data_IF_771774041940
#
_entry.id   IF_771774041940
#
_cell.length_a   1.000
_cell.length_b   1.000
_cell.length_c   1.000
_cell.angle_alpha   90.00
_cell.angle_beta   90.00
_cell.angle_gamma   90.00
#
_symmetry.space_group_name_H-M   'P 1'
#
loop_
_entity.id
_entity.type
_entity.pdbx_description
1 polymer ?
#
# COMPACT_ATOMS: atom_id res chain seq x y z
N UNK A 1 -14.24 10.44 20.50
CA UNK A 1 -14.16 10.93 19.49
C UNK A 1 -13.32 11.13 18.33
N UNK A 2 -13.76 11.14 16.75
CA UNK A 2 -13.12 10.65 15.66
C UNK A 2 -12.06 11.72 15.45
N UNK A 3 -10.94 11.90 16.10
CA UNK A 3 -9.48 12.68 15.45
C UNK A 3 -9.67 12.07 14.05
N UNK A 4 -9.86 13.46 13.43
CA UNK A 4 -9.29 13.74 11.94
C UNK A 4 -7.99 13.50 11.52
N UNK A 5 -7.34 12.39 11.48
CA UNK A 5 -6.07 12.03 11.05
C UNK A 5 -5.54 12.75 10.11
N UNK A 6 -4.94 13.87 10.71
CA UNK A 6 -3.99 14.58 9.65
C UNK A 6 -3.23 13.91 8.96
N UNK A 7 -3.59 14.03 7.29
CA UNK A 7 -2.67 13.68 6.66
C UNK A 7 -0.94 14.07 6.87
N UNK A 8 -0.24 13.42 7.63
CA UNK A 8 0.87 13.11 8.25
C UNK A 8 1.29 12.63 7.00
N UNK A 9 2.20 13.08 6.40
CA UNK A 9 3.15 12.53 5.72
C UNK A 9 3.56 11.14 6.11
N UNK A 10 2.56 10.20 5.13
CA UNK A 10 3.05 8.93 5.25
C UNK A 10 4.50 8.54 4.31
N UNK A 11 4.87 7.66 4.88
CA UNK A 11 6.73 7.36 3.96
C UNK A 11 5.81 6.67 2.23
N UNK A 12 5.66 7.95 1.64
CA UNK A 12 5.03 8.04 0.45
C UNK A 12 6.72 7.30 -0.65
N UNK A 13 6.66 6.43 -0.88
CA UNK A 13 7.65 6.06 -1.86
C UNK A 13 7.10 6.23 -3.40
N UNK A 14 7.32 7.16 -4.49
CA UNK A 14 6.68 7.30 -5.63
C UNK A 14 7.83 6.31 -7.05
N UNK A 15 7.40 5.86 -7.80
CA UNK A 15 7.98 5.27 -8.74
C UNK A 15 6.99 4.42 -9.92
N UNK A 16 8.14 3.92 -10.83
CA UNK A 16 6.96 3.42 -12.14
C UNK A 16 6.11 2.26 -11.37
N UNK A 17 5.30 2.21 -12.28
CA UNK A 17 4.10 0.95 -12.16
C UNK A 17 4.29 -0.33 -11.43
N UNK A 18 5.47 -0.45 -12.69
CA UNK A 18 6.39 -2.14 -12.08
C UNK A 18 7.18 -2.08 -11.11
N UNK A 19 7.87 -0.86 -10.54
CA UNK A 19 8.30 -1.50 -8.80
C UNK A 19 7.27 -1.18 -8.14
N UNK A 20 6.50 -0.60 -8.00
CA UNK A 20 5.39 -0.26 -6.85
C UNK A 20 4.93 -1.12 -6.89
N UNK A 21 4.29 -2.19 -7.85
CA UNK A 21 3.45 -3.29 -8.16
C UNK A 21 4.31 -4.53 -7.04
N UNK A 22 5.58 -4.38 -7.68
CA UNK A 22 6.37 -5.42 -6.65
C UNK A 22 6.25 -5.36 -5.37
N UNK A 23 6.21 -4.41 -4.93
CA UNK A 23 5.77 -3.95 -3.26
C UNK A 23 4.36 -4.79 -3.50
N UNK A 24 3.51 -4.28 -3.96
CA UNK A 24 2.62 -4.87 -3.85
C UNK A 24 2.11 -7.06 -3.73
N UNK A 25 2.92 -7.30 -4.82
CA UNK A 25 2.92 -8.74 -5.32
C UNK A 25 3.60 -9.25 -3.72
N UNK A 26 4.97 -8.62 -3.05
CA UNK A 26 4.90 -9.10 -1.78
C UNK A 26 4.44 -9.19 -1.12
N UNK A 27 3.39 -8.39 -0.38
CA UNK A 27 2.44 -8.58 0.36
C UNK A 27 1.22 -9.52 -0.12
N UNK A 28 0.62 -9.76 -1.54
CA UNK A 28 0.02 -10.62 -1.95
C UNK A 28 0.31 -12.08 -2.28
N UNK A 29 1.40 -12.28 -1.76
CA UNK A 29 2.21 -13.39 -1.84
C UNK A 29 1.80 -14.28 -0.40
N UNK A 30 1.58 -13.16 0.87
CA UNK A 30 1.81 -14.04 2.32
C UNK A 30 0.23 -13.96 2.75
N UNK A 31 -0.57 -14.00 2.33
CA UNK A 31 -1.91 -14.15 2.89
C UNK A 31 -2.37 -13.79 4.17
N UNK A 32 -1.70 -12.24 4.59
CA UNK A 32 -1.99 -11.89 5.51
C UNK A 32 -2.32 -10.03 5.52
N UNK A 33 -3.33 -9.97 4.83
CA UNK A 33 -3.79 -9.06 3.91
C UNK A 33 -5.59 -8.81 4.42
N UNK A 34 -5.91 -8.14 3.96
CA UNK A 34 -7.46 -7.58 3.43
C UNK A 34 -7.24 -6.91 2.35
N UNK A 35 -8.13 -6.82 1.01
CA UNK A 35 -7.92 -5.86 0.30
C UNK A 35 -9.16 -5.15 -0.03
N UNK A 36 -8.84 -3.70 0.22
CA UNK A 36 -10.28 -2.77 0.02
C UNK A 36 -9.95 -2.30 -1.23
N UNK A 37 -10.57 -2.10 -2.37
CA UNK A 37 -10.52 -1.49 -3.25
C UNK A 37 -11.57 -0.33 -3.63
N UNK A 38 -10.67 0.71 -3.44
CA UNK A 38 -11.46 2.44 -3.65
C UNK A 38 -11.32 2.89 -4.64
N UNK A 39 -12.16 2.49 -5.87
CA UNK A 39 -11.72 3.09 -7.31
C UNK A 39 -12.20 4.68 -7.07
N UNK A 40 -11.60 5.65 -6.74
CA UNK A 40 -11.62 7.40 -6.90
C UNK A 40 -11.55 7.56 -7.88
N UNK A 41 -12.94 7.81 -8.81
CA UNK A 41 -12.78 8.56 -9.88
C UNK A 41 -12.22 10.30 -9.87
N UNK A 42 -11.38 10.63 -10.22
CA UNK A 42 -10.78 12.13 -10.02
C UNK A 42 -12.33 12.96 -10.52
N UNK A 43 -12.88 13.55 -9.76
CA UNK A 43 -14.06 14.30 -10.22
C UNK A 43 -14.05 15.29 -11.34
N UNK A 44 -12.81 15.29 -11.99
CA UNK A 44 -12.61 16.33 -12.93
C UNK A 44 -11.81 16.03 -13.96
N UNK A 45 -12.89 15.69 -15.28
CA UNK A 45 -11.56 15.96 -16.57
C UNK A 45 -11.23 17.29 -16.23
N UNK A 46 -9.74 17.05 -16.33
CA UNK A 46 -8.95 18.43 -16.90
C UNK A 46 -9.61 19.10 -18.16
N UNK A 47 -10.29 20.03 -18.92
CA UNK A 47 -10.81 20.74 -19.78
C UNK A 47 -9.55 20.42 -21.09
N UNK A 48 -9.57 19.84 -21.83
CA UNK A 48 -8.19 20.03 -22.96
C UNK A 48 -7.82 18.38 -22.58
N UNK A 49 -8.05 17.32 -21.47
CA UNK A 49 -7.65 15.53 -22.03
C UNK A 49 -8.91 14.56 -22.61
N UNK A 50 -8.18 13.90 -23.77
CA UNK A 50 -9.19 13.18 -24.50
C UNK A 50 -9.52 11.99 -23.78
N UNK A 51 -9.52 11.49 -22.55
CA UNK A 51 -9.50 10.37 -21.95
C UNK A 51 -10.04 10.44 -20.33
N UNK A 52 -11.10 10.03 -19.78
CA UNK A 52 -11.23 10.24 -18.54
C UNK A 52 -9.90 9.40 -17.49
N UNK A 53 -9.61 9.93 -16.60
CA UNK A 53 -8.12 9.64 -15.37
C UNK A 53 -8.80 8.27 -14.98
N UNK A 54 -7.79 7.65 -15.70
CA UNK A 54 -8.04 6.09 -14.57
C UNK A 54 -7.06 5.72 -14.02
N UNK A 55 -6.74 7.10 -12.52
CA UNK A 55 -6.46 6.56 -11.73
C UNK A 55 -7.05 5.98 -10.71
N UNK A 56 -6.05 4.44 -9.99
CA UNK A 56 -6.44 3.68 -9.24
C UNK A 56 -6.04 3.54 -8.27
N UNK A 57 -6.60 3.40 -6.93
CA UNK A 57 -6.59 3.40 -5.65
C UNK A 57 -6.90 2.25 -4.58
N UNK A 58 -5.74 1.68 -4.32
CA UNK A 58 -6.22 0.10 -3.74
C UNK A 58 -5.34 0.09 -2.35
N UNK A 59 -6.32 -0.09 -1.11
CA UNK A 59 -5.76 -0.09 0.00
C UNK A 59 -5.81 -1.56 0.75
N UNK A 60 -4.81 -1.64 1.24
CA UNK A 60 -4.81 -3.02 2.10
C UNK A 60 -4.43 -2.66 3.58
N UNK A 61 -5.20 -3.64 4.28
CA UNK A 61 -4.93 -3.78 5.78
C UNK A 61 -3.77 -4.43 5.89
N UNK A 62 -2.50 -4.65 6.36
CA UNK A 62 -1.22 -5.92 6.55
C UNK A 62 -1.75 -5.98 7.96
N UNK A 63 -1.39 -7.73 8.09
CA UNK A 63 -1.17 -8.00 9.03
C UNK A 63 -0.01 -8.88 9.53
N UNK A 64 1.44 -8.02 9.69
CA UNK A 64 2.28 -9.07 9.62
C UNK A 64 2.47 -10.01 10.79
N UNK A 65 1.62 -10.50 12.08
CA UNK A 65 1.45 -11.58 12.47
C UNK A 65 0.33 -12.35 12.68
N UNK A 66 -0.23 -12.34 11.20
CA UNK A 66 -1.67 -12.96 11.34
C UNK A 66 -1.65 -13.79 9.93
N UNK A 67 -1.77 -14.74 9.54
CA UNK A 67 -1.88 -15.23 8.83
C UNK A 67 -3.79 -15.55 8.39
N UNK A 68 -4.28 -14.84 7.29
CA UNK A 68 -5.95 -14.77 7.46
C UNK A 68 -6.29 -15.92 6.23
N UNK A 69 -6.33 -17.15 6.62
CA UNK A 69 -7.08 -18.37 6.15
C UNK A 69 -8.72 -18.37 6.86
N UNK A 70 -8.96 -19.34 5.41
CA UNK A 70 -10.40 -19.71 5.67
C UNK A 70 -10.71 -20.50 6.91
N UNK A 71 -9.73 -20.98 7.78
CA UNK A 71 -9.41 -22.01 8.65
C UNK A 71 -8.80 -21.42 9.84
N UNK A 72 -8.63 -20.26 9.94
CA UNK A 72 -8.00 -19.54 11.23
C UNK A 72 -8.84 -19.75 12.67
N UNK A 73 -7.70 -20.23 13.88
CA UNK A 73 -8.48 -20.70 14.78
C UNK A 73 -9.77 -19.48 15.36
N UNK A 74 -10.72 -20.05 16.15
CA UNK A 74 -11.63 -19.37 16.47
C UNK A 74 -11.13 -18.15 17.49
N UNK A 75 -9.94 -18.69 18.64
CA UNK A 75 -9.02 -17.20 19.23
C UNK A 75 -8.86 -16.76 18.34
N UNK A 76 -8.08 -16.41 17.06
CA UNK A 76 -7.32 -15.34 16.22
C UNK A 76 -8.44 -14.54 15.62
N UNK A 77 -9.58 -15.43 15.12
CA UNK A 77 -10.80 -14.60 14.38
C UNK A 77 -10.94 -13.62 15.64
N UNK A 78 -11.53 -14.16 16.88
CA UNK A 78 -12.03 -12.99 17.56
C UNK A 78 -11.14 -12.07 17.87
N UNK A 79 -9.51 -12.28 18.19
CA UNK A 79 -8.61 -11.44 18.14
C UNK A 79 -8.58 -10.14 17.10
N UNK A 80 -8.56 -10.86 15.94
CA UNK A 80 -8.82 -10.18 14.87
C UNK A 80 -10.27 -8.99 14.58
N UNK A 81 -11.57 -9.82 14.71
CA UNK A 81 -12.31 -8.96 14.75
C UNK A 81 -12.60 -7.60 15.80
N UNK A 82 -11.81 -8.32 16.97
CA UNK A 82 -11.90 -7.17 18.13
C UNK A 82 -10.85 -5.94 17.79
N UNK A 83 -10.00 -6.21 16.63
CA UNK A 83 -9.06 -4.80 17.02
C UNK A 83 -7.86 -5.12 17.76
N UNK A 84 -7.05 -6.49 18.34
CA UNK A 84 -6.51 -6.26 19.35
C UNK A 84 -5.43 -7.10 17.98
N UNK A 85 -5.18 -7.39 16.85
CA UNK A 85 -4.26 -7.55 15.91
C UNK A 85 -3.75 -5.99 15.44
N UNK A 86 -2.35 -6.34 15.21
CA UNK A 86 -1.95 -5.55 14.49
C UNK A 86 -1.91 -4.96 13.29
N UNK A 87 -2.62 -4.19 12.85
CA UNK A 87 -2.75 -3.69 11.35
C UNK A 87 -1.92 -2.55 10.74
N UNK A 88 -1.70 -2.75 10.10
CA UNK A 88 -0.45 -1.26 8.99
C UNK A 88 -1.12 -1.33 7.67
N UNK A 89 -2.01 -0.02 7.52
CA UNK A 89 -2.40 0.55 6.41
C UNK A 89 -1.48 0.60 5.33
N UNK A 90 -1.83 0.11 3.91
CA UNK A 90 -0.94 0.04 2.92
C UNK A 90 -1.94 1.07 1.56
N UNK A 91 -1.62 1.84 0.98
CA UNK A 91 -2.45 2.62 -0.11
C UNK A 91 -1.26 2.30 -1.04
N UNK A 92 -2.00 1.76 -2.16
CA UNK A 92 -1.16 2.31 -3.59
C UNK A 92 -2.00 3.11 -4.32
N UNK A 93 -1.18 3.84 -5.14
CA UNK A 93 -2.07 5.03 -6.19
C UNK A 93 -1.36 4.82 -7.80
N UNK A 94 -1.89 3.89 -8.30
CA UNK A 94 -1.49 3.74 -9.98
C UNK A 94 -2.20 4.72 -10.77
N UNK A 95 -1.01 5.97 -11.66
CA UNK A 95 -1.46 6.83 -12.36
C UNK A 95 -1.01 6.06 -14.23
N UNK A 96 -1.95 5.17 -14.50
CA UNK A 96 -1.42 4.53 -15.76
C UNK A 96 -1.49 5.55 -16.69
N UNK A 97 -1.40 6.38 -17.06
CA UNK A 97 -1.64 7.14 -17.79
C UNK A 97 -0.03 8.30 -17.97
N UNK A 98 0.59 8.31 -17.09
CA UNK A 98 1.90 9.01 -16.41
C UNK A 98 3.23 7.39 -16.39
N UNK A 99 2.40 6.36 -16.36
CA UNK A 99 3.20 4.96 -15.58
C UNK A 99 3.96 5.45 -14.48
N UNK A 100 2.74 6.05 -13.84
CA UNK A 100 3.61 6.92 -12.30
C UNK A 100 2.92 5.91 -11.31
N UNK A 101 3.58 5.64 -9.93
CA UNK A 101 2.73 5.01 -9.20
C UNK A 101 3.31 5.60 -7.76
N UNK A 102 2.74 5.43 -6.45
CA UNK A 102 3.29 5.72 -5.28
C UNK A 102 2.53 4.15 -4.56
N UNK A 103 3.22 4.12 -3.26
CA UNK A 103 2.46 3.95 -2.57
C UNK A 103 2.87 4.21 -0.31
N UNK A 104 1.88 4.30 -0.02
CA UNK A 104 2.05 5.24 1.06
C UNK A 104 1.80 3.82 1.94
N UNK A 105 3.11 3.93 3.32
CA UNK A 105 2.75 2.98 4.92
C UNK A 105 2.59 3.98 5.92
N UNK A 106 1.17 4.19 6.24
CA UNK A 106 1.02 4.71 7.51
C UNK A 106 2.15 4.24 8.68
N UNK A 107 1.73 4.79 10.10
CA UNK A 107 2.60 5.14 11.04
C UNK A 107 4.25 4.64 10.81
N UNK A 108 4.62 5.39 9.92
CA UNK A 108 5.85 5.41 9.62
C UNK A 108 7.02 4.29 9.75
N UNK A 109 8.54 4.82 10.16
CA UNK A 109 9.58 4.26 9.79
C UNK A 109 9.34 2.69 10.84
N UNK A 110 8.26 2.47 11.62
CA UNK A 110 8.34 1.52 12.38
C UNK A 110 7.49 0.44 11.83
N UNK A 111 6.25 0.82 11.37
CA UNK A 111 5.42 -0.07 10.19
C UNK A 111 6.36 -0.76 8.99
N UNK A 112 7.41 0.11 8.58
CA UNK A 112 7.86 -0.12 7.60
C UNK A 112 9.29 -1.45 8.19
N UNK A 113 9.74 -1.32 9.04
CA UNK A 113 10.67 -2.34 10.11
C UNK A 113 9.67 -3.43 9.77
N UNK A 114 8.44 -3.87 10.49
CA UNK A 114 7.72 -4.66 10.98
C UNK A 114 7.62 -5.59 9.45
N UNK A 115 6.45 -4.66 8.74
CA UNK A 115 6.72 -5.00 6.81
C UNK A 115 7.56 -5.51 6.25
N UNK A 116 8.97 -5.18 6.77
CA UNK A 116 10.40 -5.69 6.21
C UNK A 116 10.62 -6.46 6.44
N UNK A 117 10.44 -7.00 8.15
CA UNK A 117 10.15 -8.32 8.79
C UNK A 117 9.62 -9.53 8.06
N UNK A 118 7.92 -9.39 8.27
CA UNK A 118 7.16 -10.17 8.29
C UNK A 118 6.95 -10.85 6.81
N UNK A 119 7.39 -9.79 5.95
CA UNK A 119 6.90 -10.10 4.42
C UNK A 119 8.29 -10.60 3.67
N UNK A 120 8.62 -11.64 3.26
CA UNK A 120 9.53 -11.86 2.34
C UNK A 120 9.76 -11.22 0.85
N UNK A 121 10.64 -10.97 0.59
CA UNK A 121 10.72 -9.81 -0.15
C UNK A 121 10.44 -8.20 -0.44
N UNK A 122 9.82 -8.02 0.58
CA UNK A 122 9.31 -6.70 0.55
C UNK A 122 10.33 -5.26 1.07
N UNK A 123 11.42 -5.47 1.85
CA UNK A 123 12.45 -5.12 1.80
C UNK A 123 13.67 -4.74 0.43
N UNK A 124 13.70 -6.24 -0.62
CA UNK A 124 13.92 -5.56 -1.36
C UNK A 124 13.61 -4.86 -2.69
N UNK A 125 11.99 -5.11 -2.76
CA UNK A 125 11.11 -4.31 -3.54
C UNK A 125 11.08 -2.95 -3.03
N UNK A 126 11.28 -2.57 -1.81
CA UNK A 126 11.11 -1.16 -0.93
C UNK A 126 12.44 -0.02 -1.52
N UNK A 127 13.59 -1.02 -1.78
CA UNK A 127 15.00 -0.44 -2.67
C UNK A 127 14.64 -0.43 -3.49
N UNK A 128 13.99 -0.79 -4.19
CA UNK A 128 13.85 -1.09 -6.18
C UNK A 128 12.96 0.40 -6.21
N UNK A 129 12.34 0.76 -5.70
CA UNK A 129 11.83 1.60 -5.48
C UNK A 129 12.42 3.14 -5.40
N UNK A 130 13.22 3.31 -4.26
CA UNK A 130 13.66 4.36 -4.01
C UNK A 130 14.94 4.12 -4.68
N UNK A 131 15.55 3.50 -5.50
CA UNK A 131 16.76 3.45 -6.28
C UNK A 131 16.24 3.96 -7.50
N UNK A 132 14.90 3.51 -8.38
CA UNK A 132 14.53 4.15 -9.52
C UNK A 132 14.10 5.67 -9.75
N UNK A 133 13.53 5.88 -8.02
CA UNK A 133 13.22 7.14 -7.59
C UNK A 133 14.72 7.94 -7.82
N UNK A 134 15.79 7.71 -7.39
CA UNK A 134 16.92 8.51 -7.19
C UNK A 134 17.43 8.45 -9.11
N UNK A 135 17.55 7.99 -10.13
CA UNK A 135 18.47 7.87 -11.20
C UNK A 135 16.80 8.59 -11.88
N UNK A 136 15.74 8.60 -11.44
CA UNK A 136 15.23 9.65 -12.29
C UNK A 136 14.92 11.05 -12.30
N UNK A 137 15.41 11.66 -10.44
CA UNK A 137 15.65 12.64 -10.03
C UNK A 137 17.28 13.33 -10.71
N UNK A 138 17.92 12.33 -11.46
CA UNK A 138 18.95 13.48 -11.88
C UNK A 138 19.74 13.87 -12.97
N UNK A 139 18.61 14.10 -13.65
CA UNK A 139 18.54 14.49 -15.01
C UNK A 139 17.75 16.01 -15.26
#
# INVERSE_FOLDING_TARGET
MRQKRRLDNGNELRGNIGDVRSIEDSIRATHKYTEGIRTIRTKHPIQGEEFPSKVVTKFYEVYPDTELRWEMPAGEVIDWLWGDVLCIDVLFRYDYRANRASVEIRDGAKAIQELARAIPGFKDALATVKNSWNDEGGK
#
